data_IF_851659696228
#
_entry.id   IF_851659696228
#
_cell.length_a   1.000
_cell.length_b   1.000
_cell.length_c   1.000
_cell.angle_alpha   90.00
_cell.angle_beta   90.00
_cell.angle_gamma   90.00
#
_symmetry.space_group_name_H-M   'P 1'
#
loop_
_entity.id
_entity.type
_entity.pdbx_description
1 polymer ?
#
# COMPACT_ATOMS: atom_id res chain seq x y z
N UNK A 1 -11.39 -8.01 -1.92
CA UNK A 1 -11.11 -6.28 -1.64
C UNK A 1 -9.54 -6.65 -1.42
N UNK A 2 -8.51 -5.76 -1.97
CA UNK A 2 -7.06 -5.71 -1.53
C UNK A 2 -7.14 -5.61 -0.75
N UNK A 3 -6.01 -5.60 0.51
CA UNK A 3 -5.30 -4.96 1.34
C UNK A 3 -3.65 -4.44 0.84
N UNK A 4 -3.33 -3.07 1.30
CA UNK A 4 -2.60 -2.02 1.45
C UNK A 4 -2.22 -2.01 2.93
N UNK A 5 -0.74 -2.01 2.85
CA UNK A 5 0.00 -1.41 4.69
C UNK A 5 1.29 -0.89 3.92
N UNK A 6 1.61 -0.47 5.07
CA UNK A 6 3.42 0.01 4.78
C UNK A 6 3.65 0.73 6.25
N UNK A 7 5.08 1.19 6.11
CA UNK A 7 5.30 2.11 6.93
C UNK A 7 6.23 3.41 6.45
N UNK A 8 7.05 4.00 7.51
CA UNK A 8 7.61 5.06 7.85
C UNK A 8 8.71 5.03 8.59
N UNK A 9 9.70 4.93 9.05
CA UNK A 9 10.49 4.74 10.39
C UNK A 9 11.24 5.82 10.29
N UNK A 10 11.40 6.06 11.51
CA UNK A 10 13.13 6.91 11.90
C UNK A 10 13.81 6.25 11.96
N UNK A 11 15.31 6.87 11.67
CA UNK A 11 16.42 6.25 11.81
C UNK A 11 17.04 5.83 13.33
N UNK A 12 16.33 6.43 14.24
CA UNK A 12 16.35 6.40 15.94
C UNK A 12 15.10 5.19 16.60
N UNK A 13 14.41 4.10 15.61
CA UNK A 13 13.46 3.00 15.09
C UNK A 13 13.94 2.14 15.28
N UNK A 14 13.85 1.27 17.02
CA UNK A 14 14.29 0.10 16.70
C UNK A 14 13.71 -1.61 16.36
N UNK A 15 12.54 -0.84 15.73
CA UNK A 15 11.47 -1.99 15.15
C UNK A 15 12.45 -2.71 14.09
N UNK A 16 12.58 -4.31 14.30
CA UNK A 16 12.80 -5.09 13.05
C UNK A 16 12.04 -4.78 12.06
N UNK A 17 12.33 -4.25 10.79
CA UNK A 17 11.91 -4.00 9.89
C UNK A 17 11.18 -5.12 8.93
N UNK A 18 11.63 -6.19 9.22
CA UNK A 18 11.62 -7.61 8.28
C UNK A 18 10.01 -7.94 8.99
N UNK A 19 10.23 -8.03 10.55
CA UNK A 19 8.63 -8.60 11.37
C UNK A 19 7.75 -7.33 10.92
N UNK A 20 7.88 -6.29 11.20
CA UNK A 20 6.77 -5.23 10.89
C UNK A 20 6.20 -5.28 9.96
N UNK A 21 7.01 -6.20 8.67
CA UNK A 21 6.65 -5.83 6.98
C UNK A 21 5.39 -7.50 7.01
N UNK A 22 6.30 -8.03 7.67
CA UNK A 22 5.70 -9.65 8.49
C UNK A 22 4.30 -9.26 8.93
N UNK A 23 4.51 -8.70 10.13
CA UNK A 23 3.11 -8.39 10.94
C UNK A 23 1.92 -7.55 9.99
N UNK A 24 2.66 -6.86 9.46
CA UNK A 24 1.61 -5.76 8.31
C UNK A 24 0.66 -6.67 7.40
N UNK A 25 1.68 -7.84 6.78
CA UNK A 25 1.18 -8.73 5.70
C UNK A 25 0.37 -9.46 6.49
N UNK A 26 0.01 -10.08 7.31
CA UNK A 26 -0.53 -10.98 8.23
C UNK A 26 -1.78 -10.32 8.44
N UNK A 27 -1.98 -9.21 8.83
CA UNK A 27 -2.77 -8.26 9.61
C UNK A 27 -3.53 -7.85 8.42
N UNK A 28 -2.81 -8.35 6.78
CA UNK A 28 -4.21 -8.27 5.92
C UNK A 28 -4.26 -8.76 4.74
N UNK A 29 -3.96 -10.64 5.23
CA UNK A 29 -3.97 -11.15 4.65
C UNK A 29 -5.51 -11.92 4.29
N UNK A 30 -5.88 -11.68 4.93
CA UNK A 30 -7.39 -12.54 4.70
C UNK A 30 -8.00 -11.28 3.34
N UNK A 31 -7.83 -10.25 3.09
CA UNK A 31 -8.46 -9.65 2.03
C UNK A 31 -8.10 -9.96 0.58
N UNK A 32 -7.38 -11.32 0.15
CA UNK A 32 -7.27 -11.22 -1.00
C UNK A 32 -6.30 -12.47 -0.95
N UNK A 33 -5.94 -13.37 -2.08
CA UNK A 33 -4.94 -14.56 -2.25
C UNK A 33 -4.62 -14.97 -3.98
N UNK A 34 -5.33 -13.70 -4.65
CA UNK A 34 -4.78 -13.57 -6.10
C UNK A 34 -3.24 -13.32 -6.18
N UNK A 35 -2.44 -12.33 -5.98
CA UNK A 35 -1.40 -12.37 -5.77
C UNK A 35 -1.12 -11.85 -4.41
N UNK A 36 0.64 -11.44 -4.28
CA UNK A 36 1.00 -10.47 -2.86
C UNK A 36 2.78 -10.26 -3.85
N UNK A 37 2.48 -8.91 -2.89
CA UNK A 37 3.96 -8.19 -3.18
C UNK A 37 4.33 -7.20 -1.85
N UNK A 38 5.51 -6.82 -1.99
CA UNK A 38 6.23 -5.96 -1.21
C UNK A 38 7.15 -5.05 -1.99
N UNK A 39 7.53 -3.44 -1.31
CA UNK A 39 8.47 -3.00 -1.86
C UNK A 39 8.97 -1.89 -0.80
N UNK A 40 10.76 -2.06 -0.74
CA UNK A 40 11.01 -0.93 0.12
C UNK A 40 12.41 -0.40 -0.60
N UNK A 41 12.58 0.98 -0.06
CA UNK A 41 13.19 2.10 -0.54
C UNK A 41 15.02 1.49 0.13
N UNK A 42 15.87 1.43 -1.26
CA UNK A 42 16.83 0.84 -0.77
C UNK A 42 17.89 2.18 -1.26
N UNK A 43 18.82 3.03 -0.76
CA UNK A 43 18.79 4.10 -1.09
C UNK A 43 18.23 4.81 -1.78
N UNK A 44 18.77 5.33 -3.95
CA UNK A 44 17.84 6.03 -4.27
C UNK A 44 16.29 5.34 -5.02
N UNK A 45 16.77 4.15 -5.01
CA UNK A 45 15.59 2.90 -5.51
C UNK A 45 14.74 2.23 -4.51
N UNK A 46 13.55 1.76 -5.39
CA UNK A 46 12.55 1.30 -4.59
C UNK A 46 12.82 -0.02 -4.98
N UNK A 47 12.55 -1.42 -4.60
CA UNK A 47 13.14 -2.73 -4.84
C UNK A 47 11.36 -3.23 -4.49
N UNK A 48 11.08 -4.01 -5.63
CA UNK A 48 9.82 -4.33 -5.81
C UNK A 48 10.10 -5.78 -5.72
N UNK A 49 9.15 -7.00 -4.83
CA UNK A 49 8.50 -7.75 -4.86
C UNK A 49 7.63 -8.05 -5.12
N UNK A 50 7.00 -9.17 -6.29
CA UNK A 50 5.61 -9.61 -6.44
C UNK A 50 5.60 -11.12 -7.00
N UNK A 51 4.58 -11.63 -5.89
CA UNK A 51 4.42 -12.96 -6.67
C UNK A 51 2.88 -12.94 -7.36
N UNK A 52 2.00 -14.54 -7.71
CA UNK A 52 1.07 -14.57 -7.92
C UNK A 52 0.63 -15.54 -7.22
N UNK A 53 0.28 -15.43 -5.93
CA UNK A 53 0.06 -16.52 -4.77
C UNK A 53 -0.44 -15.51 -3.57
N UNK A 54 -1.23 -16.68 -2.72
CA UNK A 54 -1.63 -15.50 -1.26
C UNK A 54 -0.42 -15.14 -0.42
N UNK A 55 -0.79 -14.39 0.89
CA UNK A 55 0.24 -13.99 1.47
C UNK A 55 1.11 -15.08 2.04
N UNK A 56 0.61 -16.23 2.90
CA UNK A 56 1.34 -17.50 2.90
C UNK A 56 2.11 -17.65 2.67
N UNK A 57 2.29 -17.84 1.17
CA UNK A 57 3.90 -18.28 0.38
C UNK A 57 4.90 -17.01 0.02
N UNK A 58 4.63 -15.90 0.84
CA UNK A 58 5.61 -15.10 1.20
C UNK A 58 6.01 -14.54 2.57
N UNK A 59 5.08 -14.92 3.30
CA UNK A 59 5.35 -14.22 4.88
C UNK A 59 6.85 -15.16 5.05
N UNK A 60 7.25 -16.00 5.26
CA UNK A 60 8.69 -16.30 5.67
C UNK A 60 9.78 -15.84 5.04
N UNK A 61 9.17 -15.11 3.60
CA UNK A 61 10.42 -14.99 2.39
C UNK A 61 10.87 -13.71 2.43
N UNK A 62 9.73 -12.68 3.08
CA UNK A 62 10.07 -11.33 2.98
C UNK A 62 11.10 -11.08 4.14
N UNK A 63 12.56 -10.59 3.08
CA UNK A 63 13.34 -9.86 4.03
C UNK A 63 13.72 -8.42 3.53
N UNK A 64 13.15 -7.54 4.43
CA UNK A 64 13.79 -6.18 4.69
C UNK A 64 15.12 -5.71 5.35
N UNK A 65 16.01 -4.84 4.87
CA UNK A 65 17.12 -4.77 4.90
C UNK A 65 17.08 -3.23 6.15
N UNK A 66 17.52 -3.91 7.30
CA UNK A 66 17.49 -2.92 8.84
C UNK A 66 17.04 -1.43 8.58
N UNK A 67 18.04 -1.20 7.29
CA UNK A 67 18.31 0.45 6.94
C UNK A 67 17.39 0.74 6.04
N UNK A 68 16.17 -0.40 5.79
CA UNK A 68 15.06 -0.05 4.59
C UNK A 68 13.96 1.00 5.68
N UNK A 69 13.38 1.85 5.43
CA UNK A 69 13.05 2.86 6.67
C UNK A 69 11.55 3.23 6.60
N UNK A 70 11.83 2.79 4.84
CA UNK A 70 9.98 3.10 3.83
C UNK A 70 9.73 1.64 3.12
N UNK A 71 8.49 0.83 3.51
CA UNK A 71 7.70 -0.06 3.02
C UNK A 71 6.59 -0.31 2.73
N UNK A 72 6.38 -0.75 1.55
CA UNK A 72 4.78 -1.23 1.29
C UNK A 72 4.93 -2.60 1.05
N UNK A 73 3.50 -2.53 1.47
CA UNK A 73 3.05 -4.15 1.38
C UNK A 73 1.90 -4.24 0.61
N UNK A 74 1.33 -5.07 0.17
CA UNK A 74 0.13 -5.90 -0.65
C UNK A 74 -0.42 -7.00 -0.63
N UNK A 75 -1.78 -7.31 -0.81
CA UNK A 75 -2.29 -8.56 -1.30
C UNK A 75 -3.34 -8.37 -2.16
N UNK A 76 -4.00 -9.14 -3.07
CA UNK A 76 -4.19 -8.68 -4.60
C UNK A 76 -5.89 -9.23 -4.08
N UNK A 77 -6.97 -9.33 -4.35
CA UNK A 77 -8.20 -9.62 -4.95
C UNK A 77 -8.73 -8.97 -6.38
N UNK A 78 -8.35 -9.38 -7.23
CA UNK A 78 -8.40 -8.81 -8.82
C UNK A 78 -9.56 -8.13 -9.18
N UNK A 79 -9.54 -6.95 -9.76
CA UNK A 79 -11.00 -6.08 -10.54
C UNK A 79 -10.62 -5.93 -11.43
N UNK A 80 -9.96 -5.36 -11.59
CA UNK A 80 -9.07 -5.09 -13.33
C UNK A 80 -7.67 -5.18 -13.30
N UNK A 81 -7.14 -6.03 -14.48
CA UNK A 81 -5.62 -6.41 -14.76
C UNK A 81 -5.60 -7.55 -14.31
N UNK A 82 -5.50 -8.30 -15.17
CA UNK A 82 -5.81 -10.45 -14.88
C UNK A 82 -3.95 -10.37 -14.16
N UNK A 83 -3.71 -11.27 -12.94
CA UNK A 83 -3.03 -11.33 -12.12
C UNK A 83 -1.71 -12.28 -12.67
N UNK A 84 -2.00 -12.96 -14.43
CA UNK A 84 -1.17 -13.44 -15.25
C UNK A 84 -0.23 -12.61 -15.49
N UNK A 85 -0.34 -11.34 -15.92
CA UNK A 85 0.51 -10.40 -15.88
C UNK A 85 0.84 -9.64 -15.22
N UNK A 86 2.25 -10.09 -15.19
CA UNK A 86 3.06 -9.15 -13.73
C UNK A 86 2.82 -7.82 -13.75
N UNK A 87 3.06 -7.20 -14.75
CA UNK A 87 2.72 -5.33 -14.28
C UNK A 87 1.40 -4.88 -13.47
N UNK A 88 0.21 -6.10 -14.08
CA UNK A 88 -1.03 -5.92 -12.79
C UNK A 88 -0.84 -5.93 -11.32
N UNK A 89 0.03 -6.72 -11.08
CA UNK A 89 0.02 -7.12 -9.52
C UNK A 89 0.78 -6.39 -8.57
N UNK A 90 0.56 -5.34 -7.62
CA UNK A 90 1.10 -4.93 -7.06
C UNK A 90 2.27 -5.17 -6.37
N UNK A 91 3.44 -4.54 -5.63
CA UNK A 91 3.16 -2.88 -5.88
C UNK A 91 3.06 -2.77 -7.49
N UNK A 92 2.65 -1.76 -7.94
CA UNK A 92 2.82 -1.33 -9.55
C UNK A 92 3.65 -0.24 -9.84
N UNK A 93 4.73 0.16 -10.19
CA UNK A 93 5.35 1.04 -11.05
C UNK A 93 5.02 1.81 -12.34
N UNK A 94 4.90 3.13 -11.97
CA UNK A 94 5.26 4.08 -13.20
C UNK A 94 5.80 5.41 -12.92
N UNK A 95 7.23 4.72 -14.25
CA UNK A 95 8.26 5.79 -13.90
C UNK A 95 8.88 5.36 -12.75
N UNK A 96 9.47 6.88 -11.93
CA UNK A 96 9.71 6.84 -10.82
C UNK A 96 8.99 6.89 -9.55
N UNK A 97 7.56 6.46 -9.74
CA UNK A 97 6.28 6.24 -8.69
C UNK A 97 6.33 4.48 -8.56
N UNK A 98 6.74 4.09 -7.15
CA UNK A 98 6.05 2.92 -7.22
C UNK A 98 4.77 2.74 -5.81
N UNK A 99 3.83 1.89 -6.46
CA UNK A 99 2.81 2.23 -5.59
C UNK A 99 1.82 1.04 -5.00
N UNK A 100 0.90 1.35 -4.01
CA UNK A 100 0.13 0.07 -3.49
C UNK A 100 -1.43 0.88 -4.02
N UNK A 101 -2.53 0.00 -3.93
CA UNK A 101 -3.74 0.12 -4.08
C UNK A 101 -4.66 -0.39 -3.76
N UNK A 102 -5.64 -0.29 -3.08
CA UNK A 102 -7.30 -0.79 -2.78
C UNK A 102 -8.06 0.34 -3.32
N UNK A 103 -8.96 -0.47 -3.78
CA UNK A 103 -10.17 0.07 -4.87
C UNK A 103 -10.18 -0.31 -6.06
N UNK A 104 -11.16 0.70 -7.08
CA UNK A 104 -11.11 0.24 -8.60
C UNK A 104 -11.35 1.87 -9.14
N UNK A 105 -10.42 2.28 -10.20
CA UNK A 105 -10.37 3.54 -10.68
C UNK A 105 -10.90 2.86 -12.26
N UNK A 106 -12.46 3.47 -12.47
CA UNK A 106 -12.83 3.56 -13.16
C UNK A 106 -12.64 4.52 -14.52
N UNK A 107 -12.35 5.62 -14.59
CA UNK A 107 -11.60 6.50 -15.81
C UNK A 107 -10.09 6.21 -16.06
N UNK A 108 -9.33 4.87 -15.71
CA UNK A 108 -8.16 4.96 -15.79
C UNK A 108 -7.65 5.16 -17.40
N UNK A 109 -8.48 4.57 -18.50
CA UNK A 109 -8.37 4.87 -19.63
C UNK A 109 -8.01 6.36 -20.29
N UNK A 110 -9.01 6.80 -20.26
CA UNK A 110 -9.53 8.20 -19.68
C UNK A 110 -8.61 9.27 -19.75
N UNK A 111 -7.92 8.61 -18.26
CA UNK A 111 -6.64 9.61 -18.14
C UNK A 111 -5.32 9.18 -18.66
N UNK A 112 -5.21 8.14 -19.25
CA UNK A 112 -4.18 7.78 -19.55
C UNK A 112 -4.28 8.44 -21.39
N UNK A 113 -5.49 8.69 -21.97
CA UNK A 113 -5.92 9.09 -22.56
C UNK A 113 -5.43 10.86 -23.05
N UNK A 114 -5.93 11.33 -21.91
CA UNK A 114 -6.00 12.68 -21.77
C UNK A 114 -4.56 13.54 -21.72
N UNK A 115 -3.71 12.26 -20.75
CA UNK A 115 -2.24 13.21 -20.31
C UNK A 115 -1.69 12.27 -21.47
N UNK A 116 -1.11 11.34 -22.15
CA UNK A 116 -0.74 10.92 -23.23
C UNK A 116 -0.07 9.73 -22.61
N UNK A 117 0.12 9.06 -21.59
CA UNK A 117 0.40 8.27 -20.63
C UNK A 117 0.43 6.87 -21.83
N UNK A 118 1.46 6.31 -21.49
CA UNK A 118 1.69 4.67 -21.82
C UNK A 118 2.00 3.81 -20.59
N UNK A 119 1.44 2.61 -21.21
CA UNK A 119 1.81 1.77 -19.40
C UNK A 119 2.80 1.17 -19.39
N UNK A 120 3.98 1.23 -18.45
CA UNK A 120 4.74 0.92 -17.71
C UNK A 120 5.13 -0.36 -18.80
N UNK A 121 4.24 -1.80 -18.43
CA UNK A 121 4.66 -3.00 -19.10
C UNK A 121 3.64 -3.36 -20.34
N UNK A 122 4.04 -4.29 -21.04
CA UNK A 122 3.41 -4.69 -22.29
C UNK A 122 2.26 -5.66 -21.70
N UNK A 123 1.02 -5.12 -22.25
CA UNK A 123 -0.29 -6.25 -21.57
C UNK A 123 -0.73 -5.49 -20.29
N UNK A 124 -0.15 -4.80 -19.82
CA UNK A 124 -0.32 -4.17 -18.49
C UNK A 124 -1.37 -3.44 -18.30
N UNK A 125 -2.86 -3.27 -17.91
CA UNK A 125 -4.19 -3.04 -18.15
C UNK A 125 -4.52 -2.85 -16.52
N UNK A 126 -4.05 -3.23 -15.22
CA UNK A 126 -4.23 -2.40 -14.02
C UNK A 126 -5.04 -1.32 -13.97
N UNK A 127 -5.81 -0.76 -13.63
CA UNK A 127 -6.39 0.94 -13.37
C UNK A 127 -5.61 1.27 -12.54
N UNK A 128 -4.88 0.54 -11.10
CA UNK A 128 -4.21 1.50 -9.90
C UNK A 128 -2.68 2.19 -11.07
N UNK A 129 -2.24 2.04 -12.16
CA UNK A 129 -1.24 3.01 -12.86
C UNK A 129 -1.53 4.38 -12.97
N UNK A 130 -3.08 4.68 -13.20
CA UNK A 130 -3.41 5.97 -13.42
C UNK A 130 -3.18 7.14 -12.20
N UNK A 131 -3.46 6.31 -10.81
CA UNK A 131 -3.22 6.92 -9.96
C UNK A 131 -1.19 7.06 -10.07
N UNK A 132 -0.54 6.48 -10.18
CA UNK A 132 1.19 6.70 -10.37
C UNK A 132 1.43 7.57 -11.04
N UNK A 133 0.97 7.31 -12.37
CA UNK A 133 1.33 8.03 -13.42
C UNK A 133 1.03 9.84 -13.49
N UNK A 134 -0.38 9.97 -12.87
CA UNK A 134 -0.85 11.16 -11.99
C UNK A 134 0.04 12.21 -10.99
N UNK A 135 0.78 10.75 -10.20
CA UNK A 135 1.22 11.62 -9.09
C UNK A 135 2.83 11.69 -9.32
N UNK A 136 3.15 11.23 -10.62
CA UNK A 136 4.89 11.17 -11.32
C UNK A 136 4.50 12.66 -12.04
N UNK A 137 3.45 12.78 -12.93
CA UNK A 137 3.55 13.62 -13.87
C UNK A 137 3.34 15.77 -13.05
N UNK A 138 2.66 15.11 -11.72
CA UNK A 138 2.59 16.31 -10.87
C UNK A 138 2.96 16.34 -9.32
N UNK A 139 4.07 15.62 -8.93
CA UNK A 139 5.04 15.64 -8.11
C UNK A 139 4.14 15.35 -6.95
N UNK A 140 3.03 14.86 -7.42
CA UNK A 140 2.32 14.10 -5.94
C UNK A 140 1.63 15.22 -5.59
N UNK A 141 1.32 16.08 -6.44
CA UNK A 141 0.08 16.96 -5.96
C UNK A 141 -1.64 16.62 -5.98
N UNK A 142 -1.70 16.97 -4.37
CA UNK A 142 -3.11 16.13 -3.75
C UNK A 142 -4.28 16.56 -5.29
N UNK A 143 -4.49 17.53 -6.17
CA UNK A 143 -5.62 17.75 -6.72
C UNK A 143 -5.38 17.32 -7.91
N UNK A 144 -4.34 16.44 -8.23
CA UNK A 144 -4.58 15.69 -9.58
C UNK A 144 -5.32 14.43 -8.88
N UNK A 145 -5.47 13.87 -7.84
CA UNK A 145 -5.84 12.90 -7.44
C UNK A 145 -7.49 13.10 -7.86
N UNK A 146 -8.10 14.26 -7.65
CA UNK A 146 -9.16 15.00 -7.91
C UNK A 146 -9.84 14.21 -9.73
N UNK A 147 -8.82 14.30 -10.55
CA UNK A 147 -9.26 13.39 -11.63
C UNK A 147 -9.72 12.41 -11.46
N UNK A 148 -9.50 11.55 -10.80
CA UNK A 148 -9.63 9.85 -10.42
C UNK A 148 -11.53 9.90 -10.21
N UNK A 149 -11.96 9.21 -11.06
CA UNK A 149 -13.56 8.76 -10.38
C UNK A 149 -13.07 7.32 -10.61
N UNK A 150 -13.63 6.79 -9.07
CA UNK A 150 -13.71 5.74 -8.65
C UNK A 150 -13.45 5.79 -7.16
N UNK A 151 -13.20 4.18 -6.03
CA UNK A 151 -12.83 3.95 -4.82
C UNK A 151 -11.46 4.07 -4.90
N UNK A 152 -11.18 4.53 -3.80
CA UNK A 152 -9.38 4.71 -3.51
C UNK A 152 -9.15 4.51 -2.26
N UNK A 153 -7.87 3.50 -1.92
CA UNK A 153 -7.17 4.10 -0.81
C UNK A 153 -5.28 3.61 -1.44
N UNK A 154 -4.59 4.91 -1.39
CA UNK A 154 -3.42 4.08 -2.20
C UNK A 154 -2.32 4.83 -1.78
N UNK A 155 -1.08 4.25 -1.44
CA UNK A 155 0.17 4.56 -0.82
C UNK A 155 1.24 4.26 -1.85
N UNK A 156 2.63 4.83 -2.24
CA UNK A 156 3.21 4.96 -2.85
C UNK A 156 4.67 6.00 -2.45
N UNK A 157 5.75 5.70 -3.05
CA UNK A 157 7.13 6.47 -2.76
C UNK A 157 7.08 7.03 -4.02
N UNK A 158 8.30 8.00 -4.66
CA UNK A 158 8.34 8.76 -5.42
C UNK A 158 10.37 8.02 -4.98
N UNK A 159 10.89 7.61 -6.07
CA UNK A 159 12.30 7.74 -6.36
C UNK A 159 13.23 8.87 -6.32
N UNK A 160 12.68 10.01 -7.17
CA UNK A 160 13.08 11.18 -7.07
C UNK A 160 12.80 12.36 -5.76
N UNK A 161 12.33 11.48 -5.00
CA UNK A 161 11.75 12.31 -3.52
C UNK A 161 12.75 11.76 -2.70
N UNK A 162 13.24 12.01 -1.82
CA UNK A 162 13.89 11.59 -0.62
C UNK A 162 13.18 11.12 0.56
N UNK A 163 12.75 9.87 0.65
CA UNK A 163 12.88 9.81 2.26
C UNK A 163 10.89 10.23 2.59
N UNK A 164 10.43 10.27 1.26
CA UNK A 164 8.65 10.38 1.33
C UNK A 164 8.03 9.44 1.11
N UNK A 165 6.91 8.99 2.13
CA UNK A 165 5.71 8.05 1.32
C UNK A 165 4.55 9.15 1.10
N UNK A 166 3.95 8.15 0.68
CA UNK A 166 2.71 9.30 0.44
C UNK A 166 0.98 7.96 0.94
N UNK A 167 0.22 8.62 1.63
CA UNK A 167 -0.89 7.42 1.75
C UNK A 167 -2.15 8.85 1.35
N UNK A 168 -2.86 7.89 0.34
CA UNK A 168 -4.19 8.86 0.15
C UNK A 168 -5.44 8.27 0.55
N UNK A 169 -6.11 8.66 0.66
CA UNK A 169 -7.64 7.79 0.70
C UNK A 169 -8.90 9.23 -0.08
N UNK A 170 -9.37 8.62 -1.23
CA UNK A 170 -10.45 8.82 -2.07
C UNK A 170 -11.66 8.28 -1.09
N UNK A 171 -12.65 7.97 -1.82
CA UNK A 171 -14.21 7.20 -1.73
C UNK A 171 -14.06 5.93 -1.54
N UNK A 172 -14.85 5.46 -0.62
CA UNK A 172 -15.56 4.07 -0.28
C UNK A 172 -14.34 3.07 0.49
N UNK A 173 -12.81 3.22 0.06
CA UNK A 173 -12.12 2.55 0.77
C UNK A 173 -11.36 2.83 2.16
N UNK A 174 -11.19 2.05 3.29
CA UNK A 174 -10.55 2.65 4.51
C UNK A 174 -9.44 2.67 4.24
N UNK A 175 -8.90 3.59 4.99
CA UNK A 175 -7.22 3.94 5.31
C UNK A 175 -7.12 4.22 6.96
N UNK A 176 -6.24 3.39 7.65
CA UNK A 176 -6.16 3.58 9.04
C UNK A 176 -4.74 3.92 8.98
N UNK A 177 -3.92 5.07 10.16
CA UNK A 177 -2.97 5.45 10.25
C UNK A 177 -2.56 5.32 11.43
N UNK A 178 -1.20 4.64 12.40
CA UNK A 178 -1.01 4.58 13.25
C UNK A 178 0.45 5.50 13.44
N UNK A 179 0.32 6.22 14.50
CA UNK A 179 1.57 7.50 14.98
C UNK A 179 2.05 6.83 16.33
N UNK A 180 3.07 6.26 16.19
CA UNK A 180 4.15 6.33 16.81
C UNK A 180 5.30 7.02 17.54
N UNK A 181 6.23 6.94 18.64
CA UNK A 181 7.22 7.73 18.97
C UNK A 181 8.21 8.30 17.43
N UNK A 182 8.79 6.78 16.97
CA UNK A 182 9.64 7.07 15.95
C UNK A 182 9.47 5.75 14.80
N UNK A 183 7.97 5.78 14.51
CA UNK A 183 7.11 5.11 13.58
C UNK A 183 5.85 5.77 13.03
N UNK A 184 5.50 5.52 11.86
CA UNK A 184 4.19 5.60 11.17
C UNK A 184 3.81 4.41 10.46
N UNK A 185 3.00 3.83 10.86
CA UNK A 185 2.36 2.71 10.09
C UNK A 185 1.04 3.24 9.63
N UNK A 186 0.42 2.36 8.20
CA UNK A 186 -0.86 2.72 7.60
C UNK A 186 -1.31 1.33 7.13
N UNK A 187 -2.51 1.11 7.18
CA UNK A 187 -2.89 -0.07 6.41
C UNK A 187 -4.49 -0.03 6.35
N UNK A 188 -5.14 -0.49 5.84
CA UNK A 188 -6.48 -0.89 5.17
C UNK A 188 -7.54 -0.70 6.11
N UNK A 189 -7.04 -1.61 7.56
CA UNK A 189 -7.60 -1.81 8.98
C UNK A 189 -7.19 -1.64 10.02
N UNK A 190 -7.85 -1.45 10.98
CA UNK A 190 -6.86 -1.02 12.02
C UNK A 190 -6.44 -2.21 13.15
N UNK A 191 -6.80 -3.18 12.22
CA UNK A 191 -6.63 -4.98 13.08
C UNK A 191 -5.03 -4.89 12.44
N UNK A 192 -4.67 -4.73 11.20
CA UNK A 192 -3.53 -4.88 10.89
C UNK A 192 -2.64 -3.93 11.60
N UNK A 193 -2.62 -2.84 12.72
CA UNK A 193 -1.88 -1.72 13.06
C UNK A 193 -1.81 -2.52 14.64
N UNK A 194 -3.24 -3.09 15.34
CA UNK A 194 -2.99 -4.16 16.47
C UNK A 194 -2.32 -5.31 16.34
N UNK A 195 -1.48 -6.02 15.03
CA UNK A 195 -0.90 -7.14 14.60
C UNK A 195 0.21 -6.39 14.70
N UNK A 196 1.01 -5.14 14.42
CA UNK A 196 2.28 -4.43 14.29
C UNK A 196 2.37 -4.80 15.84
N UNK A 197 1.30 -3.52 16.62
CA UNK A 197 1.68 -3.57 18.09
C UNK A 197 2.07 -4.65 18.89
N UNK A 198 1.65 -5.38 18.68
CA UNK A 198 1.43 -6.86 19.14
C UNK A 198 2.81 -7.62 19.30
N UNK A 199 2.95 -7.70 17.81
CA UNK A 199 4.21 -8.48 17.84
C UNK A 199 5.79 -7.75 17.10
N UNK A 200 5.92 -6.15 17.35
CA UNK A 200 6.71 -4.92 17.24
C UNK A 200 7.06 -4.19 18.99
N UNK A 201 5.75 -4.42 19.69
CA UNK A 201 6.14 -3.98 20.80
C UNK A 201 5.97 -1.96 20.89
N UNK A 202 5.85 -1.34 19.52
CA UNK A 202 5.37 -0.54 19.10
C UNK A 202 4.32 0.16 19.87
N UNK A 203 3.84 1.39 20.09
CA UNK A 203 2.65 1.44 20.77
C UNK A 203 2.28 2.76 19.70
N UNK A 204 0.76 2.46 19.15
CA UNK A 204 0.47 3.50 18.36
C UNK A 204 -1.18 4.28 18.34
N UNK A 205 -0.81 5.66 18.36
CA UNK A 205 -2.11 6.28 18.34
C UNK A 205 -2.84 5.89 16.55
N UNK A 206 -3.52 5.28 16.61
CA UNK A 206 -4.49 4.53 15.44
C UNK A 206 -5.48 5.71 15.36
N UNK A 207 -5.82 5.80 13.98
CA UNK A 207 -6.63 6.70 13.76
C UNK A 207 -7.16 6.16 12.30
N UNK A 208 -8.71 6.52 11.83
CA UNK A 208 -8.97 6.17 10.04
C UNK A 208 -8.78 7.42 9.98
N UNK A 209 -7.89 7.70 8.59
CA UNK A 209 -7.76 8.64 7.66
C UNK A 209 -9.11 9.09 7.11
N UNK A 210 -9.72 10.32 6.86
CA UNK A 210 -10.91 11.08 6.05
C UNK A 210 -10.31 10.81 4.91
N UNK A 211 -11.90 10.66 3.91
CA UNK A 211 -11.99 10.93 2.49
C UNK A 211 -11.43 11.99 2.39
N UNK A 212 -10.88 12.01 0.84
CA UNK A 212 -10.44 13.35 0.46
C UNK A 212 -9.02 13.90 1.14
N UNK A 213 -7.75 13.24 1.71
CA UNK A 213 -7.02 13.11 2.44
C UNK A 213 -5.67 12.47 1.78
N UNK A 214 -4.58 13.41 1.68
CA UNK A 214 -3.54 13.24 1.40
C UNK A 214 -2.60 13.32 2.57
N UNK A 215 -1.68 12.21 3.30
CA UNK A 215 -0.83 11.87 4.08
C UNK A 215 0.48 11.93 3.72
N UNK A 216 1.52 12.72 3.92
CA UNK A 216 3.21 12.35 3.41
C UNK A 216 3.94 12.09 4.62
N UNK A 217 4.46 11.32 4.56
CA UNK A 217 5.48 10.62 5.63
C UNK A 217 7.00 10.88 5.56
N UNK A 218 7.56 11.44 6.75
CA UNK A 218 8.67 11.28 6.65
C UNK A 218 9.61 10.88 7.65
N UNK A 219 10.02 10.29 8.29
CA UNK A 219 11.38 9.92 9.47
C UNK A 219 10.31 9.91 10.54
N UNK A 220 9.54 8.78 10.15
CA UNK A 220 8.49 8.05 10.95
C UNK A 220 7.30 9.46 11.62
N UNK A 221 7.11 10.00 10.81
CA UNK A 221 6.07 11.16 11.35
C UNK A 221 5.52 11.42 10.05
N UNK A 222 3.95 11.69 10.58
CA UNK A 222 3.03 12.50 9.37
C UNK A 222 3.99 14.16 9.20
N UNK A 223 4.85 14.39 8.22
CA UNK A 223 5.11 15.78 8.12
C UNK A 223 3.94 16.55 7.44
N UNK A 224 3.36 16.39 6.57
CA UNK A 224 1.75 17.19 5.84
C UNK A 224 0.74 16.29 5.64
N UNK A 225 -0.25 17.19 6.18
CA UNK A 225 -1.71 16.29 5.45
C UNK A 225 -2.35 17.44 4.73
N UNK A 226 -3.12 17.61 3.62
CA UNK A 226 -3.33 18.17 2.03
C UNK A 226 -4.82 17.60 2.37
N UNK A 227 -5.58 18.51 1.50
CA UNK A 227 -7.32 17.86 1.07
C UNK A 227 -7.21 18.36 -0.70
N UNK A 228 -7.87 17.06 -0.78
CA UNK A 228 -8.56 17.04 -1.97
C UNK A 228 -9.88 16.94 -2.37
N UNK A 229 -10.10 16.76 -3.46
CA UNK A 229 -11.87 16.83 -3.52
C UNK A 229 -12.53 15.99 -4.42
N UNK A 230 -12.16 14.21 -3.74
CA UNK A 230 -12.77 13.10 -4.73
C UNK A 230 -14.07 12.95 -5.12
N UNK A 231 -13.83 12.86 -6.55
CA UNK A 231 -15.39 12.73 -6.99
C UNK A 231 -16.03 11.46 -6.70
N UNK A 232 -17.68 11.82 -6.26
CA UNK A 232 -18.03 10.71 -6.03
C UNK A 232 -19.19 10.51 -6.99
N UNK A 233 -19.45 10.49 -8.20
CA UNK A 233 -20.58 10.66 -9.09
C UNK A 233 -20.16 8.88 -9.59
N UNK A 234 -20.25 7.85 -9.05
CA UNK A 234 -20.16 6.70 -9.80
C UNK A 234 -20.75 5.56 -9.02
N UNK A 235 -21.14 4.54 -9.71
CA UNK A 235 -21.61 3.26 -8.51
C UNK A 235 -20.56 1.87 -8.68
N UNK A 236 -19.93 1.52 -7.69
CA UNK A 236 -19.28 0.39 -7.29
C UNK A 236 -20.04 -0.50 -6.87
N UNK A 237 -20.12 -1.87 -7.24
CA UNK A 237 -20.18 -2.83 -6.42
C UNK A 237 -20.02 -3.27 -5.20
N UNK A 238 -20.53 -3.61 -4.02
CA UNK A 238 -20.18 -3.62 -3.19
C UNK A 238 -19.49 -5.18 -2.99
N UNK A 239 -18.18 -5.42 -2.30
CA UNK A 239 -17.60 -6.89 -2.21
C UNK A 239 -16.99 -6.91 -0.80
N UNK A 240 -17.31 -8.24 -0.23
CA UNK A 240 -16.75 -8.43 1.14
C UNK A 240 -15.45 -7.76 1.54
N UNK A 241 -15.44 -7.46 2.24
CA UNK A 241 -13.68 -7.25 2.97
C UNK A 241 -12.34 -8.14 3.18
N UNK A 242 -13.42 -9.04 3.73
CA UNK A 242 -13.11 -10.72 3.91
C UNK A 242 -13.09 -11.50 2.45
N UNK A 243 -12.07 -11.95 1.61
CA UNK A 243 -11.79 -12.88 0.76
C UNK A 243 -11.12 -14.09 0.94
N UNK A 244 -10.15 -13.98 1.44
CA UNK A 244 -9.43 -14.91 1.93
C UNK A 244 -9.45 -15.52 3.54
N UNK A 245 -9.98 -16.05 3.93
CA UNK A 245 -10.10 -15.76 5.90
C UNK A 245 -9.27 -17.08 5.95
N UNK A 246 -8.90 -17.93 5.15
CA UNK A 246 -7.79 -19.19 5.65
C UNK A 246 -6.37 -18.46 5.23
N UNK A 247 -6.26 -17.60 5.00
CA UNK A 247 -4.59 -16.97 4.42
C UNK A 247 -4.28 -15.96 5.70
N UNK A 248 -5.92 -15.21 6.30
CA UNK A 248 -5.70 -14.11 7.24
C UNK A 248 -5.24 -15.03 8.54
N UNK A 249 -5.96 -16.53 8.80
CA UNK A 249 -5.67 -17.39 9.85
C UNK A 249 -4.68 -18.03 9.69
N UNK A 250 -3.53 -18.21 8.93
CA UNK A 250 -2.53 -18.87 8.35
C UNK A 250 -1.60 -18.09 8.58
N UNK A 251 -1.81 -17.33 8.20
CA UNK A 251 -0.33 -16.44 8.18
C UNK A 251 -0.36 -15.36 9.52
N UNK A 252 -0.97 -15.22 10.82
CA UNK A 252 -1.53 -14.74 11.91
C UNK A 252 -0.95 -16.14 12.65
N UNK A 253 -1.21 -17.27 12.75
CA UNK A 253 -0.58 -18.71 13.54
C UNK A 253 1.24 -18.05 13.55
N UNK A 254 1.03 -18.41 11.73
CA UNK A 254 2.87 -18.23 11.39
C UNK A 254 3.37 -16.86 12.11
N UNK A 255 3.02 -16.27 11.44
CA UNK A 255 3.76 -15.21 12.41
C UNK A 255 3.72 -15.12 14.09
N UNK A 256 3.30 -15.55 14.86
CA UNK A 256 3.44 -15.52 16.18
C UNK A 256 4.58 -16.57 16.29
N UNK A 257 4.54 -17.92 15.58
CA UNK A 257 5.91 -18.91 15.13
C UNK A 257 7.40 -17.84 15.28
N UNK A 258 6.80 -16.90 13.98
CA UNK A 258 8.49 -16.05 13.52
C UNK A 258 8.54 -15.23 14.50
N UNK A 259 7.75 -14.82 15.56
CA UNK A 259 8.09 -13.82 16.62
C UNK A 259 8.71 -14.01 17.92
N UNK A 260 8.73 -15.87 17.91
CA UNK A 260 9.13 -16.16 18.75
C UNK A 260 10.70 -16.77 18.44
N UNK A 261 10.85 -16.96 17.16
CA UNK A 261 12.30 -17.11 17.04
C UNK A 261 13.13 -15.65 16.38
N UNK A 262 12.52 -14.93 16.47
CA UNK A 262 13.53 -13.50 16.34
C UNK A 262 13.65 -12.94 17.65
#
# INVERSE_FOLDING_TARGET
MCGIAGYSLSTECDVDRTLAAQALLAGIAERGADAVGYAYRNGGDVHVHKQRSGASKLLDRIEIPQHASKVLVHVRDYTKGHPMIEGNNHPVRHGSVVGVHNGIILNDEEIFAEHGFERSAPRMTVDSEAIFALAELTDSRPKALEELRGSMAAAWIDERQDDLVYCARGVGRPLWIGEGKHATFFASTGLALEVVEHYTGVTLRRRKIDEGTLLVLNDGRVVKQKRFKPQRDFEERSLPAVRAPSEGQFCLERLATLAAAA
#
